data_IF_498141077419
#
_entry.id   IF_498141077419
#
_cell.length_a   1.000
_cell.length_b   1.000
_cell.length_c   1.000
_cell.angle_alpha   90.00
_cell.angle_beta   90.00
_cell.angle_gamma   90.00
#
_symmetry.space_group_name_H-M   'P 1'
#
loop_
_entity.id
_entity.type
_entity.pdbx_description
1 polymer ?
#
# COMPACT_ATOMS: atom_id res chain seq x y z
N UNK A 1 -6.10 37.34 -17.58
CA UNK A 1 -5.22 35.96 -16.89
C UNK A 1 -6.82 34.87 -16.81
N UNK A 2 -6.40 33.53 -17.59
CA UNK A 2 -7.28 32.81 -17.30
C UNK A 2 -7.41 32.11 -15.87
N UNK A 3 -8.83 31.74 -15.35
CA UNK A 3 -8.95 31.09 -14.07
C UNK A 3 -7.76 29.86 -13.68
N UNK A 4 -7.55 29.00 -14.65
CA UNK A 4 -6.16 28.31 -14.67
C UNK A 4 -4.71 28.88 -14.52
N UNK A 5 -4.46 30.21 -14.83
CA UNK A 5 -3.47 31.17 -14.41
C UNK A 5 -2.97 31.30 -13.20
N UNK A 6 -4.56 31.96 -12.52
CA UNK A 6 -4.79 32.05 -10.61
C UNK A 6 -4.78 31.04 -10.26
N UNK A 7 -5.37 29.58 -10.55
CA UNK A 7 -5.06 28.41 -9.62
C UNK A 7 -3.34 28.31 -9.64
N UNK A 8 -2.79 28.19 -11.10
CA UNK A 8 -1.26 27.83 -10.77
C UNK A 8 -0.21 29.11 -10.14
N UNK A 9 -1.16 30.35 -10.14
CA UNK A 9 -0.12 31.04 -9.34
C UNK A 9 -0.35 31.14 -7.96
N UNK A 10 -1.39 30.79 -6.97
CA UNK A 10 -1.98 30.31 -5.60
C UNK A 10 -1.39 29.04 -4.99
N UNK A 11 -1.19 28.26 -6.11
CA UNK A 11 -0.29 26.91 -6.11
C UNK A 11 0.91 27.07 -6.06
N UNK A 12 1.45 27.84 -6.61
CA UNK A 12 2.92 28.26 -6.72
C UNK A 12 3.24 28.98 -4.86
N UNK A 13 2.54 29.19 -4.86
CA UNK A 13 2.52 30.98 -3.43
C UNK A 13 2.04 29.60 -2.37
N UNK A 14 1.74 28.29 -2.40
CA UNK A 14 1.35 27.78 -1.44
C UNK A 14 2.65 26.96 -1.33
N UNK A 15 3.78 26.16 -1.87
CA UNK A 15 4.82 25.49 -1.54
C UNK A 15 6.34 25.85 -1.45
N UNK A 16 7.01 25.98 -0.46
CA UNK A 16 8.47 26.25 -0.08
C UNK A 16 9.25 25.22 -1.17
N UNK A 17 9.86 25.69 -1.35
CA UNK A 17 11.47 24.59 -1.88
C UNK A 17 12.14 23.77 -0.33
N UNK A 18 12.39 22.54 -1.01
CA UNK A 18 12.29 21.48 -0.03
C UNK A 18 13.84 22.05 -0.12
N UNK A 19 14.19 21.92 1.79
CA UNK A 19 16.01 21.64 2.15
C UNK A 19 16.13 20.55 1.88
N UNK A 20 17.11 20.38 0.75
CA UNK A 20 17.38 18.78 0.53
C UNK A 20 18.93 18.62 1.33
N UNK A 21 19.40 19.42 1.99
CA UNK A 21 20.59 19.13 3.35
C UNK A 21 19.95 18.61 4.11
N UNK A 22 18.63 18.95 4.44
CA UNK A 22 17.76 18.39 5.56
C UNK A 22 16.97 16.86 5.30
N UNK A 23 17.20 16.04 3.89
CA UNK A 23 16.98 15.66 3.39
C UNK A 23 15.36 15.59 3.82
N UNK A 24 14.71 17.55 3.30
CA UNK A 24 13.12 17.56 3.88
C UNK A 24 12.27 16.78 3.17
N UNK A 25 11.04 16.53 3.50
CA UNK A 25 9.66 15.98 3.11
C UNK A 25 8.33 16.27 3.77
N UNK A 26 7.34 16.83 2.58
CA UNK A 26 6.34 17.45 2.69
C UNK A 26 5.20 16.37 3.38
N UNK A 27 4.37 16.52 4.71
CA UNK A 27 3.60 15.81 5.23
C UNK A 27 2.55 16.34 5.79
N UNK A 28 1.24 15.37 5.53
CA UNK A 28 -0.28 15.98 5.85
C UNK A 28 -0.35 15.54 7.58
N UNK A 29 -1.05 16.88 8.16
CA UNK A 29 -1.86 15.75 9.31
C UNK A 29 -3.32 16.43 9.39
N UNK A 30 -4.38 15.24 9.52
CA UNK A 30 -5.65 16.08 10.07
C UNK A 30 -5.53 16.89 10.85
N UNK A 31 -6.50 18.29 10.84
CA UNK A 31 -7.46 19.10 11.55
C UNK A 31 -7.76 18.39 12.79
N UNK A 32 -8.61 17.83 12.00
CA UNK A 32 -9.83 16.44 13.31
C UNK A 32 -10.14 15.07 12.59
N UNK A 33 -9.98 14.00 13.41
CA UNK A 33 -10.06 12.97 12.45
C UNK A 33 -12.06 12.42 12.92
N UNK A 34 -13.01 12.82 13.12
CA UNK A 34 -14.46 13.26 13.51
C UNK A 34 -14.87 12.70 12.56
N UNK A 35 -15.82 11.54 11.83
CA UNK A 35 -16.23 11.32 11.00
C UNK A 35 -17.03 12.68 10.26
N UNK A 36 -17.47 12.34 8.50
CA UNK A 36 -18.19 12.95 8.39
C UNK A 36 -18.29 14.69 8.25
N UNK A 37 -17.24 15.06 8.49
CA UNK A 37 -16.58 16.51 8.42
C UNK A 37 -15.90 16.20 7.41
N UNK A 38 -15.64 18.00 6.62
CA UNK A 38 -15.07 18.38 5.87
C UNK A 38 -13.45 17.65 5.96
N UNK A 39 -12.35 17.40 4.57
CA UNK A 39 -11.06 16.50 5.19
C UNK A 39 -10.37 18.05 5.43
N UNK A 40 -9.99 18.32 6.00
CA UNK A 40 -8.91 19.64 6.61
C UNK A 40 -8.00 18.97 6.87
N UNK A 41 -6.62 19.59 6.01
CA UNK A 41 -5.12 19.05 5.83
C UNK A 41 -4.23 20.12 6.54
N UNK A 42 -3.25 20.05 7.12
CA UNK A 42 -1.96 20.86 7.54
C UNK A 42 -0.82 20.64 6.94
N UNK A 43 -0.03 21.01 6.02
CA UNK A 43 1.13 21.23 5.34
C UNK A 43 2.00 20.82 6.22
N UNK A 44 3.18 20.09 6.74
CA UNK A 44 4.31 20.40 7.46
C UNK A 44 5.54 20.07 6.65
N UNK A 45 6.55 20.55 6.90
CA UNK A 45 7.62 20.51 6.32
C UNK A 45 8.65 19.81 7.69
N UNK A 46 9.17 18.69 7.59
CA UNK A 46 10.16 18.04 8.51
C UNK A 46 11.26 17.17 8.05
N UNK A 47 12.18 16.91 8.42
CA UNK A 47 13.70 16.76 7.92
C UNK A 47 13.46 15.03 8.50
N UNK A 48 13.60 13.68 7.11
CA UNK A 48 13.68 12.76 7.75
C UNK A 48 15.33 12.60 8.28
N UNK A 49 16.03 13.87 8.74
CA UNK A 49 17.58 13.05 9.34
C UNK A 49 16.75 13.35 11.02
N UNK A 50 15.48 13.97 11.42
CA UNK A 50 15.29 14.38 12.88
C UNK A 50 14.99 13.17 13.85
N UNK A 51 15.65 12.34 13.68
CA UNK A 51 15.05 10.80 14.52
C UNK A 51 15.23 10.93 15.97
N UNK A 52 14.54 10.40 16.64
CA UNK A 52 14.56 10.32 18.06
C UNK A 52 16.05 9.56 18.56
N UNK A 53 16.37 10.68 19.56
CA UNK A 53 17.87 9.79 20.31
C UNK A 53 17.97 8.34 20.72
N UNK A 54 16.69 7.70 21.02
CA UNK A 54 16.54 6.21 21.43
C UNK A 54 16.79 5.50 20.14
N UNK A 55 15.98 5.83 18.97
CA UNK A 55 15.60 5.47 17.74
C UNK A 55 17.07 5.40 16.87
N UNK A 56 18.00 6.07 17.19
CA UNK A 56 19.29 6.33 16.41
C UNK A 56 20.31 5.40 17.43
N UNK A 57 20.13 5.17 18.90
CA UNK A 57 20.86 4.22 19.18
C UNK A 57 20.49 2.81 18.91
N UNK A 58 19.03 2.22 19.14
CA UNK A 58 18.64 1.50 18.13
C UNK A 58 19.63 1.18 16.78
N UNK A 59 19.31 1.65 16.17
CA UNK A 59 20.00 2.02 14.32
C UNK A 59 20.98 1.81 14.28
N UNK A 60 21.75 1.82 15.00
CA UNK A 60 23.28 2.03 15.52
C UNK A 60 23.63 0.65 16.12
N UNK A 61 22.68 0.16 16.71
CA UNK A 61 23.40 -1.50 17.05
C UNK A 61 22.58 -2.43 16.04
N UNK A 62 22.05 -2.04 15.22
CA UNK A 62 20.77 -2.69 13.93
C UNK A 62 21.24 -2.67 13.07
N UNK A 63 22.83 -2.36 12.09
CA UNK A 63 23.52 -1.76 11.16
C UNK A 63 23.30 -2.84 10.05
N UNK A 64 22.93 -4.44 10.38
CA UNK A 64 22.48 -5.06 9.19
C UNK A 64 21.37 -5.16 8.66
N UNK A 65 20.27 -5.01 9.35
CA UNK A 65 19.12 -4.62 8.84
C UNK A 65 19.00 -3.19 8.06
N UNK A 66 18.10 -3.81 7.24
CA UNK A 66 17.65 -2.34 6.16
C UNK A 66 16.80 -1.79 6.65
N UNK A 67 16.02 -0.22 5.94
CA UNK A 67 14.87 0.57 7.02
C UNK A 67 13.53 -0.25 7.34
N UNK A 68 13.37 -0.64 5.97
CA UNK A 68 11.93 -1.99 6.39
C UNK A 68 11.92 -2.41 7.85
N UNK A 69 13.07 -3.01 7.68
CA UNK A 69 13.33 -3.84 9.02
C UNK A 69 13.51 -3.51 10.16
N UNK A 70 14.22 -2.43 10.02
CA UNK A 70 14.23 -1.45 11.29
C UNK A 70 13.30 -1.12 11.38
N UNK A 71 12.50 -0.39 10.71
CA UNK A 71 11.12 0.16 11.56
C UNK A 71 10.09 -1.01 12.16
N UNK A 72 10.04 -2.29 11.45
CA UNK A 72 9.41 -3.26 12.04
C UNK A 72 10.11 -3.57 13.59
N UNK A 73 11.48 -4.06 13.31
CA UNK A 73 11.78 -4.76 14.80
C UNK A 73 12.09 -3.35 15.86
N UNK A 74 12.04 -2.11 15.62
CA UNK A 74 11.73 -1.12 16.33
C UNK A 74 10.26 -1.20 17.08
N UNK A 75 9.32 -1.56 16.35
CA UNK A 75 8.16 -1.35 16.64
C UNK A 75 7.47 -3.24 17.53
N UNK A 76 8.39 -3.87 16.84
CA UNK A 76 7.69 -5.41 17.69
C UNK A 76 8.82 -5.51 19.18
N UNK A 77 9.64 -4.22 19.72
CA UNK A 77 10.39 -4.32 21.28
C UNK A 77 9.43 -4.03 21.75
N UNK A 78 8.20 -3.20 21.73
CA UNK A 78 7.44 -2.11 22.44
C UNK A 78 6.24 -3.40 22.14
N UNK A 79 6.02 -2.87 23.46
CA UNK A 79 4.86 -3.84 23.99
C UNK A 79 3.37 -3.09 25.06
N UNK A 80 2.44 -3.00 24.38
CA UNK A 80 1.65 -2.21 24.97
C UNK A 80 0.64 -2.99 25.70
N UNK A 81 -0.42 -2.58 26.90
CA UNK A 81 -1.74 -2.92 27.47
C UNK A 81 -2.88 -2.00 26.92
N UNK A 82 -3.72 -2.80 26.98
CA UNK A 82 -4.78 -2.25 26.13
C UNK A 82 -5.05 -0.90 26.59
N UNK A 83 -5.32 -0.42 28.01
CA UNK A 83 -5.40 0.69 28.73
C UNK A 83 -4.12 2.15 28.48
N UNK A 84 -3.02 1.34 27.39
CA UNK A 84 -1.91 2.80 26.95
C UNK A 84 -2.81 3.49 26.44
N UNK A 85 -2.57 4.36 26.79
CA UNK A 85 -3.31 5.79 25.98
C UNK A 85 -2.56 6.28 24.73
N UNK A 86 -3.19 6.68 24.41
CA UNK A 86 -2.49 6.93 21.93
C UNK A 86 -1.91 7.98 22.19
N UNK A 87 -2.00 8.51 23.26
CA UNK A 87 -0.52 9.58 23.05
C UNK A 87 1.03 9.12 23.44
N UNK A 88 0.91 8.39 24.21
CA UNK A 88 1.73 7.33 24.56
C UNK A 88 2.39 6.23 23.56
N UNK A 89 1.36 5.54 23.06
CA UNK A 89 1.76 5.01 22.37
C UNK A 89 2.21 4.92 20.86
N UNK A 90 1.89 6.19 20.71
CA UNK A 90 2.47 7.17 19.64
C UNK A 90 3.88 7.70 19.44
N UNK A 91 4.04 8.05 21.03
CA UNK A 91 5.41 8.89 21.06
C UNK A 91 6.92 7.74 21.28
N UNK A 92 6.26 6.17 21.90
CA UNK A 92 6.88 5.17 21.90
C UNK A 92 7.29 4.93 21.04
N UNK A 93 6.36 4.66 19.94
CA UNK A 93 6.63 3.88 18.23
C UNK A 93 7.37 4.72 17.11
N UNK A 94 7.11 6.21 17.73
CA UNK A 94 7.60 7.21 16.69
C UNK A 94 9.12 7.13 16.49
N UNK A 95 9.26 7.15 15.01
CA UNK A 95 10.91 7.02 15.26
C UNK A 95 11.36 8.39 14.83
N UNK A 96 10.68 9.79 14.64
CA UNK A 96 11.35 10.74 14.44
C UNK A 96 10.53 11.65 15.82
N UNK A 97 11.61 12.77 15.93
CA UNK A 97 11.05 14.19 16.95
C UNK A 97 9.99 14.48 16.78
N UNK A 98 9.37 14.63 15.48
CA UNK A 98 8.42 15.08 14.97
C UNK A 98 7.02 14.00 14.99
N UNK A 99 7.08 12.66 14.92
CA UNK A 99 6.32 11.93 15.23
C UNK A 99 6.59 11.15 13.96
N UNK A 100 5.54 10.09 13.73
CA UNK A 100 6.08 9.04 12.43
C UNK A 100 4.92 9.24 11.59
N UNK A 101 4.74 8.50 9.96
CA UNK A 101 4.12 8.99 9.21
C UNK A 101 3.71 7.19 8.11
N UNK A 102 2.98 7.96 7.42
CA UNK A 102 1.85 6.88 6.49
C UNK A 102 2.22 7.28 5.22
N UNK A 103 2.21 6.50 4.13
CA UNK A 103 1.63 6.73 2.69
C UNK A 103 0.58 6.10 2.65
N UNK A 104 -0.09 6.81 1.71
CA UNK A 104 -1.18 6.85 1.08
C UNK A 104 -0.62 6.17 -0.54
N UNK A 105 -1.49 5.01 -0.93
CA UNK A 105 -1.57 4.47 -2.26
C UNK A 105 -2.62 3.84 -2.70
N UNK A 106 -2.96 4.95 -4.15
CA UNK A 106 -4.59 4.58 -4.48
C UNK A 106 -4.61 4.89 -5.63
N UNK A 107 -5.75 4.07 -6.06
CA UNK A 107 -5.82 4.05 -7.80
C UNK A 107 -6.44 5.58 -8.03
N UNK A 108 -6.32 5.87 -9.35
CA UNK A 108 -5.71 7.12 -9.80
C UNK A 108 -7.89 7.34 -9.98
N UNK A 109 -8.57 8.39 -9.40
CA UNK A 109 -9.94 8.43 -10.85
C UNK A 109 -9.69 8.69 -11.66
N UNK A 110 -11.01 8.49 -12.28
CA UNK A 110 -11.36 8.98 -13.66
C UNK A 110 -11.39 10.54 -13.79
N UNK A 111 -10.39 11.08 -14.63
CA UNK A 111 -10.45 12.84 -15.05
C UNK A 111 -11.51 13.44 -15.34
N UNK A 112 -12.33 12.80 -15.62
CA UNK A 112 -13.62 13.70 -16.01
C UNK A 112 -14.56 13.39 -15.39
N UNK A 113 -14.54 12.99 -13.94
CA UNK A 113 -15.17 12.77 -12.63
C UNK A 113 -14.76 14.09 -12.09
N UNK A 114 -16.15 14.88 -11.38
CA UNK A 114 -16.51 15.95 -10.56
C UNK A 114 -15.23 15.93 -9.74
N UNK A 115 -14.38 16.70 -9.64
CA UNK A 115 -13.35 16.83 -8.75
C UNK A 115 -14.16 17.00 -7.08
N UNK A 116 -13.53 16.50 -5.74
CA UNK A 116 -14.04 16.74 -4.54
C UNK A 116 -13.26 17.75 -4.29
N UNK A 117 -13.74 18.59 -2.95
CA UNK A 117 -12.72 19.77 -2.46
C UNK A 117 -12.48 18.84 -0.81
N UNK A 118 -11.18 19.12 -0.61
CA UNK A 118 -10.26 19.02 0.36
C UNK A 118 -9.84 20.60 0.87
N UNK A 119 -9.35 20.67 1.92
CA UNK A 119 -9.03 22.01 2.68
C UNK A 119 -7.67 21.67 2.95
N UNK A 120 -6.32 22.32 2.35
CA UNK A 120 -5.23 22.28 2.76
C UNK A 120 -4.72 23.68 3.33
N UNK A 121 -4.15 23.61 4.27
CA UNK A 121 -4.18 25.05 4.84
C UNK A 121 -4.92 25.89 5.14
N UNK A 122 -6.42 25.48 5.32
CA UNK A 122 -7.54 26.51 5.10
C UNK A 122 -7.68 26.83 3.27
N UNK A 123 -7.27 26.40 2.71
CA UNK A 123 -7.13 26.32 1.26
C UNK A 123 -7.84 25.94 0.95
N UNK A 124 -8.66 26.14 -0.09
CA UNK A 124 -9.89 24.62 -1.16
C UNK A 124 -8.85 24.17 -2.20
N UNK A 125 -8.65 22.85 -2.20
CA UNK A 125 -8.08 21.89 -3.07
C UNK A 125 -8.79 21.35 -3.46
N UNK A 126 -8.89 21.16 -4.97
CA UNK A 126 -10.02 20.02 -5.99
C UNK A 126 -8.45 18.84 -5.68
N UNK A 127 -9.37 17.79 -5.42
CA UNK A 127 -8.94 16.79 -5.68
C UNK A 127 -9.41 15.30 -6.25
N UNK A 128 -9.40 14.13 -6.77
CA UNK A 128 -10.15 13.50 -7.51
C UNK A 128 -10.82 12.90 -6.14
N UNK A 129 -12.33 12.21 -6.53
CA UNK A 129 -12.80 11.25 -5.77
C UNK A 129 -12.46 10.32 -5.03
N UNK A 130 -11.42 9.62 -5.62
CA UNK A 130 -10.92 8.39 -5.06
C UNK A 130 -10.02 9.07 -3.91
N UNK A 131 -9.01 10.09 -4.39
CA UNK A 131 -8.63 10.70 -3.30
C UNK A 131 -9.16 10.86 -2.19
N UNK A 132 -10.49 11.49 -2.11
CA UNK A 132 -11.30 11.84 -1.20
C UNK A 132 -11.38 11.60 -0.87
N UNK A 133 -12.08 9.91 -1.15
CA UNK A 133 -12.25 8.54 -0.51
C UNK A 133 -11.51 7.60 0.21
N UNK A 134 -10.22 8.00 0.26
CA UNK A 134 -9.10 7.34 0.26
C UNK A 134 -8.60 8.08 1.69
N UNK A 135 -8.78 9.22 1.48
CA UNK A 135 -8.37 9.92 2.64
C UNK A 135 -9.21 10.27 3.83
N UNK A 136 -10.85 9.97 3.58
CA UNK A 136 -12.12 9.45 4.69
C UNK A 136 -11.19 8.10 5.55
N UNK A 137 -11.63 7.48 4.49
CA UNK A 137 -10.95 5.96 4.92
C UNK A 137 -9.53 5.76 6.15
N UNK A 138 -8.57 6.66 5.33
CA UNK A 138 -6.99 6.79 6.13
C UNK A 138 -7.70 7.72 7.88
N UNK A 139 -8.70 9.01 7.69
CA UNK A 139 -8.65 9.39 8.81
C UNK A 139 -9.06 8.71 9.92
N UNK A 140 -9.62 7.59 9.44
CA UNK A 140 -10.14 6.57 10.78
C UNK A 140 -9.34 5.69 10.93
N UNK A 141 -8.21 5.50 10.48
CA UNK A 141 -7.33 4.53 10.48
C UNK A 141 -6.32 4.73 12.04
N UNK A 142 -5.85 3.55 12.51
CA UNK A 142 -5.45 3.51 14.00
C UNK A 142 -3.82 4.79 13.89
N UNK A 143 -3.76 4.76 13.10
CA UNK A 143 -1.87 5.39 12.19
C UNK A 143 -2.52 6.66 12.75
N UNK A 144 -3.55 7.11 12.09
CA UNK A 144 -3.92 8.28 12.15
C UNK A 144 -4.79 9.22 13.28
N UNK A 145 -5.43 7.85 14.28
CA UNK A 145 -5.67 8.32 15.41
C UNK A 145 -4.45 8.39 16.81
N UNK A 146 -3.50 7.69 16.47
CA UNK A 146 -2.13 8.10 16.66
C UNK A 146 -1.37 9.50 16.26
N UNK A 147 -1.96 10.19 15.43
CA UNK A 147 -1.21 11.01 15.74
C UNK A 147 -0.15 11.52 14.40
N UNK A 148 -0.16 10.25 13.47
CA UNK A 148 0.90 10.02 12.45
C UNK A 148 0.49 10.94 11.40
N UNK A 149 1.53 11.69 10.40
CA UNK A 149 1.57 12.07 9.44
C UNK A 149 1.17 11.42 8.31
N UNK A 150 0.77 12.11 7.27
CA UNK A 150 0.53 11.39 5.83
C UNK A 150 1.08 11.84 5.13
N UNK A 151 1.94 11.04 4.12
CA UNK A 151 2.30 11.06 2.90
C UNK A 151 1.47 10.71 1.22
N UNK A 152 1.08 12.36 0.76
CA UNK A 152 0.36 11.44 -0.53
C UNK A 152 0.66 12.19 -1.73
N UNK A 153 1.34 11.68 -2.69
CA UNK A 153 1.91 11.99 -3.83
C UNK A 153 1.41 13.59 -4.68
N UNK A 154 0.20 13.42 -4.23
CA UNK A 154 -0.96 14.74 -5.43
C UNK A 154 -0.92 15.75 -4.30
N UNK A 155 -0.93 15.58 -3.04
CA UNK A 155 -0.90 16.40 -2.09
C UNK A 155 0.55 17.34 -1.50
N UNK A 156 1.74 16.61 -1.19
CA UNK A 156 2.96 16.41 -0.83
C UNK A 156 3.82 17.07 -1.75
N UNK A 157 3.57 16.70 -2.98
CA UNK A 157 4.51 17.33 -4.73
C UNK A 157 3.54 18.23 -5.16
N UNK A 158 4.64 19.76 -5.23
CA UNK A 158 4.36 20.63 -5.65
C UNK A 158 3.96 19.62 -7.24
N UNK A 159 2.31 19.63 -7.72
CA UNK A 159 2.22 18.87 -9.17
C UNK A 159 2.39 20.46 -10.12
N UNK A 160 2.41 21.69 -10.25
CA UNK A 160 2.74 22.82 -11.21
C UNK A 160 4.27 22.95 -11.22
N UNK A 161 5.26 22.64 -10.31
CA UNK A 161 6.32 22.50 -10.58
C UNK A 161 7.44 21.07 -10.92
N UNK A 162 7.59 21.11 -12.09
CA UNK A 162 8.34 20.10 -13.20
C UNK A 162 9.32 19.58 -12.07
N UNK A 163 10.54 20.75 -11.84
CA UNK A 163 11.57 21.04 -11.04
C UNK A 163 11.72 19.99 -9.42
N UNK A 164 9.85 19.92 -8.73
CA UNK A 164 10.10 19.59 -7.61
C UNK A 164 9.62 17.93 -7.78
N UNK A 165 8.77 17.61 -8.96
CA UNK A 165 8.56 16.58 -9.50
C UNK A 165 9.94 15.65 -9.90
N UNK A 166 10.30 16.25 -10.87
CA UNK A 166 11.61 15.75 -11.19
C UNK A 166 12.59 14.98 -9.75
N UNK A 167 13.12 15.81 -8.58
CA UNK A 167 13.44 15.78 -7.65
C UNK A 167 12.50 14.50 -6.83
N UNK A 168 11.51 14.51 -6.79
CA UNK A 168 10.77 13.55 -6.12
C UNK A 168 11.02 12.00 -6.76
N UNK A 169 10.90 11.85 -7.82
CA UNK A 169 10.91 10.26 -8.46
C UNK A 169 11.87 9.54 -7.75
N UNK A 170 13.08 9.84 -7.26
CA UNK A 170 13.97 8.91 -7.01
C UNK A 170 13.88 9.00 -5.12
N UNK A 171 13.33 10.10 -4.50
CA UNK A 171 12.87 9.46 -3.67
C UNK A 171 11.28 9.05 -3.00
N UNK A 172 10.72 8.67 -3.76
CA UNK A 172 9.73 7.98 -3.78
C UNK A 172 9.76 6.39 -3.30
N UNK A 173 10.61 6.06 -3.74
CA UNK A 173 11.33 4.95 -2.84
C UNK A 173 11.61 4.97 -1.30
N UNK A 174 12.25 5.95 -1.15
CA UNK A 174 13.06 6.18 0.08
C UNK A 174 12.01 6.43 0.74
N UNK A 175 10.68 7.21 0.46
CA UNK A 175 9.33 7.58 1.13
C UNK A 175 8.68 6.87 1.75
N UNK A 176 8.76 6.14 0.48
CA UNK A 176 7.65 4.66 1.02
C UNK A 176 8.21 3.79 1.53
N UNK A 177 9.42 3.50 0.98
CA UNK A 177 9.94 2.27 2.35
C UNK A 177 10.55 2.87 4.02
N UNK A 178 10.49 4.55 3.98
CA UNK A 178 11.00 4.82 5.17
C UNK A 178 9.93 5.31 6.05
N UNK A 179 8.42 4.95 5.11
CA UNK A 179 7.05 5.05 6.33
C UNK A 179 6.98 4.17 7.54
N UNK A 180 5.88 4.55 8.26
CA UNK A 180 6.02 3.66 9.39
C UNK A 180 4.92 2.26 8.43
N UNK A 181 4.03 2.79 7.80
CA UNK A 181 3.33 1.51 6.71
C UNK A 181 2.67 2.23 5.71
N UNK A 182 2.47 1.63 4.75
CA UNK A 182 1.83 1.90 3.51
C UNK A 182 0.29 1.45 3.55
N UNK A 183 -0.65 2.31 3.37
CA UNK A 183 -2.16 1.96 3.17
C UNK A 183 -2.21 2.30 1.53
N UNK A 184 -2.33 1.21 1.37
CA UNK A 184 -3.10 0.68 -0.68
C UNK A 184 -4.32 1.04 -0.24
N UNK A 185 -5.14 2.24 -0.50
CA UNK A 185 -6.19 1.89 -0.49
C UNK A 185 -7.17 1.74 -2.20
N UNK A 186 -7.81 0.28 -2.33
CA UNK A 186 -8.01 -0.50 -3.78
C UNK A 186 -9.40 -0.76 -3.81
N UNK A 187 -10.52 0.46 -2.78
CA UNK A 187 -11.83 0.91 -3.21
C UNK A 187 -11.50 1.60 -4.51
N UNK A 188 -12.48 1.08 -5.50
CA UNK A 188 -13.14 1.81 -6.73
C UNK A 188 -14.31 2.54 -6.45
N UNK A 189 -14.29 3.91 -6.12
CA UNK A 189 -15.66 4.57 -6.04
C UNK A 189 -16.50 4.83 -7.37
N UNK A 190 -15.75 4.60 -8.61
CA UNK A 190 -16.09 4.78 -10.03
C UNK A 190 -17.26 3.54 -10.47
N UNK A 191 -16.89 2.41 -9.58
CA UNK A 191 -17.86 1.02 -10.14
C UNK A 191 -19.38 1.69 -9.18
N UNK A 192 -20.53 1.10 -10.14
CA UNK A 192 -21.64 1.52 -9.23
C UNK A 192 -21.78 0.73 -8.18
N UNK A 193 -22.17 1.32 -6.87
CA UNK A 193 -22.22 0.57 -6.35
C UNK A 193 -23.34 -0.41 -5.93
N UNK A 194 -22.91 -2.05 -6.52
CA UNK A 194 -23.63 -2.99 -6.54
C UNK A 194 -24.45 -3.74 -5.50
N UNK A 195 -24.43 -2.65 -4.61
CA UNK A 195 -24.64 -3.48 -3.31
C UNK A 195 -24.15 -5.14 -2.56
N UNK A 196 -22.86 -4.58 -3.11
CA UNK A 196 -21.66 -5.99 -2.40
C UNK A 196 -21.62 -5.74 -1.17
N UNK A 197 -22.12 -6.03 -0.04
CA UNK A 197 -21.75 -6.51 0.92
C UNK A 197 -19.97 -6.69 1.23
N UNK A 198 -19.20 -6.24 2.29
CA UNK A 198 -18.01 -6.39 2.23
C UNK A 198 -17.66 -7.67 2.17
N UNK A 199 -17.21 -8.25 0.98
CA UNK A 199 -16.70 -9.13 0.56
C UNK A 199 -14.94 -9.52 0.89
N UNK A 200 -14.25 -8.91 2.14
CA UNK A 200 -13.48 -9.41 2.28
C UNK A 200 -13.33 -10.32 3.46
N UNK A 201 -14.19 -11.12 4.10
CA UNK A 201 -14.54 -11.44 5.18
C UNK A 201 -13.61 -12.54 5.05
N UNK A 202 -13.51 -13.41 3.95
CA UNK A 202 -12.82 -14.48 4.29
C UNK A 202 -11.16 -14.43 3.96
N UNK A 203 -10.92 -13.77 3.03
CA UNK A 203 -9.35 -12.72 3.94
C UNK A 203 -8.96 -12.33 4.93
N UNK A 204 -10.39 -11.79 5.68
CA UNK A 204 -10.22 -11.00 6.89
C UNK A 204 -9.52 -12.84 7.63
N UNK A 205 -10.68 -13.51 7.75
CA UNK A 205 -10.55 -15.08 8.89
C UNK A 205 -9.28 -15.33 7.90
N UNK A 206 -8.89 -15.64 6.66
CA UNK A 206 -7.51 -16.03 6.39
C UNK A 206 -6.28 -15.40 7.28
N UNK A 207 -6.40 -13.72 7.01
CA UNK A 207 -5.27 -12.90 8.03
C UNK A 207 -6.00 -13.86 9.39
N UNK A 208 -6.73 -14.36 10.41
CA UNK A 208 -6.78 -14.55 11.61
C UNK A 208 -5.88 -15.78 12.07
N UNK A 209 -6.52 -16.82 11.16
CA UNK A 209 -5.94 -18.17 10.79
C UNK A 209 -4.46 -17.94 10.65
N UNK A 210 -3.98 -17.22 9.79
CA UNK A 210 -2.21 -16.96 9.77
C UNK A 210 -1.56 -16.19 10.37
N UNK A 211 -2.04 -15.30 11.45
CA UNK A 211 -1.68 -15.22 12.95
C UNK A 211 -1.77 -15.67 14.01
N UNK A 212 -2.71 -16.61 13.95
CA UNK A 212 -2.90 -17.68 15.18
C UNK A 212 -2.20 -18.61 15.13
N UNK A 213 -2.20 -19.61 13.89
CA UNK A 213 -2.26 -20.67 13.08
C UNK A 213 -1.05 -20.77 12.66
N UNK A 214 -0.49 -19.55 11.85
CA UNK A 214 0.89 -19.38 10.79
C UNK A 214 0.83 -19.71 9.61
N UNK A 215 1.54 -19.95 9.01
CA UNK A 215 1.20 -20.62 7.19
C UNK A 215 0.87 -21.57 7.40
N UNK A 216 1.11 -22.78 8.35
CA UNK A 216 0.55 -24.25 7.78
C UNK A 216 -0.72 -24.39 8.42
N UNK A 217 -1.22 -23.82 9.33
CA UNK A 217 -2.78 -24.29 9.42
C UNK A 217 -3.16 -23.35 8.83
N UNK A 218 -3.25 -22.47 7.76
CA UNK A 218 -3.81 -21.63 6.56
C UNK A 218 -3.58 -23.08 5.36
N UNK A 219 -2.42 -23.01 5.31
CA UNK A 219 -2.25 -24.67 4.54
C UNK A 219 -3.41 -25.66 4.47
N UNK A 220 -3.55 -26.01 5.71
CA UNK A 220 -4.35 -27.19 6.31
C UNK A 220 -5.85 -26.81 5.88
N UNK A 221 -6.08 -25.74 6.37
CA UNK A 221 -7.92 -25.24 5.84
C UNK A 221 -7.93 -25.26 4.51
N UNK A 222 -6.80 -24.22 3.92
CA UNK A 222 -7.27 -23.90 2.05
C UNK A 222 -6.97 -25.84 1.67
N UNK A 223 -6.15 -26.89 2.08
CA UNK A 223 -5.67 -28.21 1.69
C UNK A 223 -6.86 -29.12 1.94
N UNK A 224 -7.69 -29.49 2.93
CA UNK A 224 -8.96 -29.90 3.20
C UNK A 224 -9.81 -29.33 2.06
N UNK A 225 -10.21 -30.24 0.68
CA UNK A 225 -10.99 -30.45 -0.37
C UNK A 225 -12.17 -30.82 0.32
N UNK A 226 -13.19 -30.11 0.95
CA UNK A 226 -14.71 -30.54 1.57
C UNK A 226 -14.27 -30.75 3.30
N UNK A 227 -14.52 -29.36 3.88
CA UNK A 227 -14.81 -29.76 5.14
C UNK A 227 -15.61 -30.47 6.38
N UNK A 228 -15.38 -31.62 6.42
CA UNK A 228 -16.23 -32.38 7.49
C UNK A 228 -14.88 -33.20 8.23
N UNK A 229 -13.53 -32.32 8.46
CA UNK A 229 -12.28 -33.12 9.15
C UNK A 229 -12.49 -32.61 10.80
N UNK A 230 -11.55 -34.03 11.52
CA UNK A 230 -11.49 -33.24 12.64
C UNK A 230 -10.35 -32.44 13.34
N UNK A 231 -9.55 -32.28 12.23
CA UNK A 231 -8.42 -31.37 12.11
C UNK A 231 -8.75 -29.66 11.92
N UNK A 232 -9.78 -30.04 10.90
CA UNK A 232 -10.68 -27.98 10.97
C UNK A 232 -11.14 -28.16 12.31
N UNK A 233 -12.29 -28.61 12.94
CA UNK A 233 -12.63 -28.47 14.20
C UNK A 233 -11.77 -28.14 15.11
N UNK A 234 -10.68 -28.92 15.16
CA UNK A 234 -9.67 -28.38 16.18
C UNK A 234 -8.89 -27.06 16.06
N UNK A 235 -9.00 -26.57 14.86
CA UNK A 235 -8.38 -25.51 14.35
C UNK A 235 -9.42 -24.09 14.78
N UNK A 236 -10.73 -24.69 14.36
CA UNK A 236 -11.88 -23.64 14.05
C UNK A 236 -11.74 -23.56 15.68
N UNK A 237 -11.88 -24.53 16.54
CA UNK A 237 -11.89 -24.22 18.27
C UNK A 237 -11.26 -23.16 18.97
N UNK A 238 -9.86 -23.24 17.91
CA UNK A 238 -9.05 -21.80 18.19
C UNK A 238 -9.09 -20.23 18.26
N UNK A 239 -10.30 -20.37 16.60
CA UNK A 239 -10.25 -19.10 16.11
C UNK A 239 -11.70 -18.92 16.53
N UNK A 240 -12.43 -19.55 17.07
CA UNK A 240 -13.72 -19.27 17.29
C UNK A 240 -14.33 -18.18 18.55
N UNK A 241 -13.23 -17.70 19.34
CA UNK A 241 -13.72 -16.89 20.33
C UNK A 241 -13.02 -15.35 19.56
N UNK A 242 -11.80 -15.19 18.74
CA UNK A 242 -11.19 -14.66 18.23
C UNK A 242 -11.97 -14.05 17.14
N UNK A 243 -12.86 -14.44 16.34
CA UNK A 243 -14.05 -14.89 15.05
C UNK A 243 -14.75 -13.66 16.07
N UNK A 244 -15.48 -13.98 16.76
CA UNK A 244 -16.48 -13.48 17.26
C UNK A 244 -16.37 -11.86 17.64
N UNK A 245 -15.37 -12.00 18.51
CA UNK A 245 -14.34 -10.33 18.39
C UNK A 245 -14.85 -9.63 17.14
N UNK A 246 -14.06 -10.12 16.26
CA UNK A 246 -14.07 -9.21 14.91
C UNK A 246 -15.36 -8.99 14.45
N UNK A 247 -16.10 -10.26 14.38
CA UNK A 247 -17.45 -9.98 13.78
C UNK A 247 -18.22 -9.16 14.80
N UNK A 248 -17.98 -8.89 16.13
CA UNK A 248 -18.95 -7.53 17.08
C UNK A 248 -18.68 -6.46 16.65
N UNK A 249 -17.02 -6.15 16.31
CA UNK A 249 -16.50 -5.21 15.92
C UNK A 249 -16.82 -4.51 14.31
N UNK A 250 -17.08 -5.40 13.30
CA UNK A 250 -17.41 -5.81 11.98
C UNK A 250 -18.66 -5.16 12.14
N UNK A 251 -19.89 -5.49 12.99
CA UNK A 251 -21.73 -5.70 12.79
C UNK A 251 -21.64 -4.90 13.74
N UNK A 252 -21.18 -4.17 14.76
CA UNK A 252 -21.91 -3.11 15.54
C UNK A 252 -22.38 -1.69 15.28
N UNK A 253 -21.48 -1.29 14.12
CA UNK A 253 -21.82 -0.19 13.18
C UNK A 253 -22.50 -0.42 12.24
N UNK A 254 -23.14 -1.44 11.88
CA UNK A 254 -24.20 -1.67 10.66
C UNK A 254 -25.14 -1.99 11.43
N UNK A 255 -26.53 -1.10 11.64
CA UNK A 255 -28.13 -1.58 12.26
C UNK A 255 -28.45 -2.16 10.72
N UNK A 256 -28.77 -3.77 11.53
CA UNK A 256 -29.25 -4.45 10.53
C UNK A 256 -30.85 -4.15 10.43
N UNK A 257 -31.30 -4.12 9.30
CA UNK A 257 -32.61 -4.40 9.32
C UNK A 257 -33.26 -6.03 9.32
N UNK A 258 -34.09 -5.56 10.65
CA UNK A 258 -35.12 -7.38 11.39
C UNK A 258 -34.34 -8.09 10.45
N UNK A 259 -34.15 -9.52 11.82
CA UNK A 259 -34.08 -10.84 11.72
C UNK A 259 -35.40 -11.44 11.18
N UNK A 260 -34.96 -11.81 9.89
CA UNK A 260 -36.09 -12.55 9.56
C UNK A 260 -35.97 -12.68 7.66
N UNK A 261 -34.53 -12.74 7.52
CA UNK A 261 -35.14 -13.69 5.97
C UNK A 261 -33.54 -13.61 5.81
N UNK A 262 -33.05 -14.95 5.32
CA UNK A 262 -31.39 -14.99 4.96
C UNK A 262 -30.76 -15.64 6.22
N UNK A 263 -30.89 -17.03 6.62
CA UNK A 263 -29.79 -18.12 7.26
C UNK A 263 -29.01 -18.16 5.79
N UNK A 264 -28.63 -17.72 5.37
CA UNK A 264 -27.28 -17.59 4.21
C UNK A 264 -25.91 -16.92 4.68
N UNK A 265 -25.84 -16.54 5.82
CA UNK A 265 -24.97 -15.56 5.66
C UNK A 265 -23.96 -16.41 6.92
N UNK A 266 -24.32 -17.72 7.58
CA UNK A 266 -23.74 -18.69 8.67
C UNK A 266 -23.62 -19.95 7.89
N UNK A 267 -23.46 -20.00 6.54
CA UNK A 267 -23.62 -21.80 5.78
C UNK A 267 -22.38 -21.27 4.75
N UNK A 268 -21.26 -20.81 4.74
CA UNK A 268 -20.11 -20.73 3.52
C UNK A 268 -18.66 -20.81 4.41
N UNK A 269 -18.29 -22.04 4.55
CA UNK A 269 -17.16 -22.65 4.43
C UNK A 269 -15.79 -21.67 3.81
N UNK A 270 -14.93 -21.72 5.02
CA UNK A 270 -13.94 -20.94 4.38
C UNK A 270 -12.89 -22.09 3.45
N UNK A 271 -12.86 -21.90 1.99
CA UNK A 271 -12.50 -23.02 1.54
C UNK A 271 -11.93 -22.45 0.14
N UNK A 272 -10.92 -23.24 -0.36
CA UNK A 272 -9.87 -22.59 -1.48
C UNK A 272 -10.58 -21.73 -2.61
N UNK A 273 -11.64 -22.13 -2.90
CA UNK A 273 -12.49 -21.72 -4.08
C UNK A 273 -12.84 -20.59 -3.69
N UNK A 274 -13.45 -20.41 -2.35
CA UNK A 274 -14.23 -19.06 -2.08
C UNK A 274 -13.13 -18.39 -1.56
N UNK A 275 -12.02 -18.51 -1.32
CA UNK A 275 -10.79 -17.48 -1.16
C UNK A 275 -10.03 -17.24 -2.68
N UNK A 276 -10.55 -18.08 -3.22
CA UNK A 276 -9.57 -17.67 -5.04
C UNK A 276 -10.38 -16.33 -5.39
N UNK A 277 -11.86 -16.57 -5.27
CA UNK A 277 -13.19 -16.05 -5.72
C UNK A 277 -12.69 -14.23 -5.00
N UNK A 278 -12.17 -14.23 -3.94
CA UNK A 278 -12.21 -12.84 -3.51
C UNK A 278 -10.66 -12.34 -3.81
N UNK A 279 -9.89 -13.09 -4.15
CA UNK A 279 -8.65 -12.62 -4.63
C UNK A 279 -8.40 -12.24 -6.03
N UNK A 280 -9.59 -13.53 -6.84
CA UNK A 280 -10.01 -12.59 -7.96
C UNK A 280 -10.45 -11.48 -8.41
N UNK A 281 -11.46 -11.29 -7.55
CA UNK A 281 -12.30 -10.03 -7.72
C UNK A 281 -10.74 -8.74 -7.14
N UNK A 282 -10.59 -8.65 -6.14
CA UNK A 282 -9.26 -7.62 -5.60
C UNK A 282 -8.75 -7.85 -6.48
N UNK A 283 -7.63 -8.64 -7.64
CA UNK A 283 -7.25 -8.02 -8.31
C UNK A 283 -7.71 -7.47 -9.69
N UNK A 284 -8.61 -7.36 -9.67
CA UNK A 284 -9.15 -7.01 -11.18
C UNK A 284 -9.72 -5.15 -10.33
N UNK A 285 -9.39 -5.18 -9.32
CA UNK A 285 -9.59 -3.22 -9.35
C UNK A 285 -8.42 -2.62 -9.79
N UNK A 286 -9.13 -1.83 -10.39
CA UNK A 286 -7.87 -0.52 -11.05
C UNK A 286 -6.47 -0.13 -10.40
N UNK A 287 -6.70 -0.20 -9.00
CA UNK A 287 -5.35 0.05 -7.97
C UNK A 287 -4.58 -0.55 -8.55
N UNK A 288 -4.33 -1.99 -9.01
CA UNK A 288 -3.68 -2.86 -9.17
C UNK A 288 -3.24 -2.80 -10.94
N UNK A 289 -3.91 -2.12 -12.15
CA UNK A 289 -3.02 -1.15 -12.72
C UNK A 289 -1.75 -0.56 -12.94
N UNK A 290 -2.10 0.12 -11.64
CA UNK A 290 -1.19 1.63 -11.75
C UNK A 290 0.39 1.58 -11.98
N UNK A 291 1.65 1.84 -12.36
CA UNK A 291 2.52 1.09 -12.70
C UNK A 291 3.20 1.72 -11.56
N UNK A 292 2.97 2.85 -10.81
CA UNK A 292 3.48 3.29 -9.50
C UNK A 292 3.42 2.48 -8.50
N UNK A 293 2.35 1.81 -8.48
CA UNK A 293 1.99 0.37 -7.51
C UNK A 293 3.28 -0.72 -7.42
N UNK A 294 3.94 -0.91 -8.63
CA UNK A 294 4.87 -1.66 -8.21
C UNK A 294 5.78 -1.20 -7.30
N UNK A 295 6.41 0.03 -7.43
CA UNK A 295 7.51 0.71 -6.64
C UNK A 295 6.65 0.82 -5.22
N UNK A 296 6.17 1.56 -5.25
CA UNK A 296 5.75 1.87 -3.98
C UNK A 296 5.15 0.22 -3.01
N UNK A 297 4.83 -0.65 -3.38
CA UNK A 297 4.44 -1.85 -3.11
C UNK A 297 5.95 -2.79 -2.58
N UNK A 298 6.42 -2.60 -3.70
CA UNK A 298 8.30 -3.74 -3.73
C UNK A 298 8.60 -2.91 -2.82
N UNK A 299 9.07 -1.37 -1.84
CA UNK A 299 9.54 -0.88 -1.12
C UNK A 299 9.08 -0.78 0.11
N UNK A 300 7.79 -0.74 0.22
CA UNK A 300 6.67 -0.40 1.41
C UNK A 300 6.98 -2.18 2.59
N UNK A 301 6.86 -1.43 4.09
CA UNK A 301 7.35 -1.70 5.21
C UNK A 301 6.27 -2.94 5.00
N UNK A 302 6.77 -4.00 5.85
CA UNK A 302 5.67 -5.30 6.04
C UNK A 302 4.52 -5.21 6.59
N UNK A 303 4.47 -3.94 7.65
CA UNK A 303 3.24 -3.56 8.49
C UNK A 303 2.47 -2.17 7.50
N UNK A 304 2.48 -2.66 5.97
CA UNK A 304 1.42 -2.26 4.81
C UNK A 304 0.39 -3.02 4.70
N UNK A 305 -0.66 -2.48 4.73
CA UNK A 305 -2.25 -3.33 4.83
C UNK A 305 -3.05 -2.72 3.45
N UNK A 306 -3.38 -3.59 2.70
CA UNK A 306 -4.58 -3.17 1.94
C UNK A 306 -6.03 -2.51 2.74
N UNK A 307 -6.92 -1.69 2.32
CA UNK A 307 -7.66 -1.14 2.52
C UNK A 307 -8.86 -1.24 1.41
N UNK A 308 -9.67 -1.71 1.53
CA UNK A 308 -11.05 -1.38 0.79
C UNK A 308 -12.05 -1.44 1.36
N UNK A 309 -12.40 -0.90 3.14
CA UNK A 309 -12.97 -0.29 3.67
C UNK A 309 -12.34 0.03 5.04
N UNK A 310 -13.45 -0.11 6.51
CA UNK A 310 -13.21 0.16 7.82
C UNK A 310 -12.31 -0.59 8.25
N UNK A 311 -12.03 -1.93 7.63
CA UNK A 311 -11.30 -2.91 8.37
C UNK A 311 -10.06 -3.18 7.14
N UNK A 312 -8.54 -3.02 7.69
CA UNK A 312 -7.79 -3.75 6.93
C UNK A 312 -6.96 -4.98 6.70
N UNK A 313 -6.66 -5.40 5.76
CA UNK A 313 -6.36 -6.96 5.61
C UNK A 313 -4.40 -6.45 5.34
N UNK A 314 -3.67 -7.51 6.11
CA UNK A 314 -2.26 -7.19 6.40
C UNK A 314 -2.09 -7.33 5.06
N UNK A 315 -1.06 -6.68 3.76
CA UNK A 315 -0.35 -6.92 2.75
C UNK A 315 0.44 -8.39 2.81
N UNK A 316 1.60 -8.86 3.95
CA UNK A 316 1.82 -10.16 4.02
C UNK A 316 0.90 -11.32 4.32
N UNK A 317 -0.69 -11.07 4.37
CA UNK A 317 -1.68 -12.36 4.41
C UNK A 317 -1.97 -12.51 2.69
N UNK A 318 -1.93 -11.29 2.03
CA UNK A 318 -2.18 -11.46 0.60
C UNK A 318 -0.80 -12.43 -0.31
N UNK A 319 0.33 -11.63 0.23
CA UNK A 319 1.31 -12.28 -0.20
C UNK A 319 1.20 -13.73 0.17
N UNK A 320 1.35 -14.19 1.64
CA UNK A 320 0.89 -15.47 1.92
C UNK A 320 0.33 -16.56 1.42
N UNK A 321 -0.77 -16.26 0.90
CA UNK A 321 -2.25 -16.54 0.30
C UNK A 321 -1.51 -16.61 -1.38
N UNK A 322 -0.84 -15.73 -1.79
CA UNK A 322 -0.35 -15.94 -3.29
C UNK A 322 0.79 -16.81 -3.35
N UNK A 323 1.39 -17.12 -2.21
CA UNK A 323 2.35 -18.05 -2.65
C UNK A 323 2.07 -19.60 -1.95
N UNK A 324 1.12 -19.67 -1.21
CA UNK A 324 0.40 -20.89 -1.20
C UNK A 324 -0.15 -21.39 -2.20
N UNK A 325 -0.81 -20.53 -3.54
CA UNK A 325 -1.63 -21.21 -4.40
C UNK A 325 -0.27 -21.75 -5.73
N UNK A 326 1.08 -20.23 -5.37
CA UNK A 326 1.36 -20.94 -6.55
C UNK A 326 2.01 -22.01 -6.14
N UNK A 327 2.69 -22.55 -5.32
CA UNK A 327 3.58 -23.30 -4.47
C UNK A 327 2.82 -24.69 -4.41
N UNK A 328 1.59 -24.74 -3.88
CA UNK A 328 0.98 -26.11 -3.19
C UNK A 328 0.45 -26.96 -4.64
N UNK A 329 1.15 -28.16 -4.79
CA UNK A 329 0.43 -28.95 -5.79
C UNK A 329 -0.91 -29.38 -5.87
N UNK A 330 -1.59 -29.36 -3.95
CA UNK A 330 -2.64 -29.72 -4.02
C UNK A 330 -3.60 -28.56 -4.00
N UNK A 331 -3.07 -27.36 -4.66
CA UNK A 331 -4.10 -26.40 -5.55
C UNK A 331 -4.58 -26.58 -6.44
N UNK A 332 -5.92 -27.59 -6.48
CA UNK A 332 -6.67 -27.53 -7.73
C UNK A 332 -6.98 -26.69 -8.29
N UNK A 333 -6.54 -26.30 -9.13
CA UNK A 333 -6.61 -25.36 -10.21
C UNK A 333 -7.92 -25.75 -11.04
N UNK A 334 -8.81 -27.24 -10.90
CA UNK A 334 -9.26 -27.70 -11.75
C UNK A 334 -11.17 -26.88 -11.55
N UNK A 335 -11.37 -25.83 -11.53
CA UNK A 335 -12.53 -24.73 -11.98
C UNK A 335 -12.29 -23.96 -12.13
N UNK A 336 -12.24 -23.44 -13.66
CA UNK A 336 -12.49 -22.29 -14.07
C UNK A 336 -11.18 -21.80 -14.59
N UNK A 337 -10.40 -22.84 -15.97
CA UNK A 337 -9.36 -22.42 -17.24
C UNK A 337 -9.53 -21.03 -17.23
N UNK A 338 -10.36 -19.97 -17.24
CA UNK A 338 -10.40 -18.71 -17.53
C UNK A 338 -10.63 -17.46 -16.16
N UNK A 339 -10.55 -18.44 -14.84
CA UNK A 339 -10.55 -17.62 -13.62
C UNK A 339 -8.73 -17.94 -13.24
N UNK A 340 -8.68 -18.80 -13.79
CA UNK A 340 -6.67 -19.56 -13.55
C UNK A 340 -6.19 -18.57 -13.92
N UNK A 341 -6.59 -17.99 -15.88
CA UNK A 341 -5.45 -16.99 -16.40
C UNK A 341 -5.80 -15.62 -15.89
N UNK A 342 -6.87 -15.06 -15.51
CA UNK A 342 -7.39 -13.69 -14.67
C UNK A 342 -6.86 -13.68 -13.95
N UNK A 343 -6.77 -14.54 -12.76
CA UNK A 343 -6.26 -14.36 -10.94
C UNK A 343 -4.38 -14.70 -11.26
N UNK A 344 -4.22 -16.07 -12.10
CA UNK A 344 -2.63 -15.89 -11.99
C UNK A 344 -1.63 -15.12 -12.36
N UNK A 345 -1.87 -13.76 -13.48
CA UNK A 345 -0.81 -12.31 -12.88
C UNK A 345 -1.03 -11.94 -11.56
N UNK A 346 -2.37 -11.60 -10.97
CA UNK A 346 -1.98 -11.11 -9.32
C UNK A 346 -1.55 -11.99 -8.31
N UNK A 347 -1.50 -12.86 -9.04
CA UNK A 347 -0.74 -13.69 -7.78
C UNK A 347 1.11 -13.77 -8.23
N UNK A 348 1.33 -13.64 -8.99
CA UNK A 348 2.23 -13.48 -9.72
C UNK A 348 2.87 -12.45 -9.37
N UNK A 349 2.21 -10.78 -9.72
CA UNK A 349 2.69 -9.49 -8.94
C UNK A 349 2.81 -9.79 -7.46
N UNK A 350 2.15 -10.42 -6.65
CA UNK A 350 2.32 -10.97 -5.35
C UNK A 350 3.38 -11.53 -4.41
N UNK A 351 3.91 -12.51 -5.88
CA UNK A 351 5.00 -13.28 -5.82
C UNK A 351 6.48 -12.28 -6.11
N UNK A 352 6.19 -11.45 -7.11
CA UNK A 352 7.40 -10.85 -7.56
C UNK A 352 7.34 -9.83 -6.01
N UNK A 353 6.12 -8.71 -5.52
CA UNK A 353 6.73 -7.57 -4.54
C UNK A 353 7.79 -8.58 -2.99
N UNK A 354 6.68 -10.37 -3.25
CA UNK A 354 7.62 -10.85 -2.11
C UNK A 354 8.86 -10.89 -1.91
N UNK A 355 9.33 -11.38 -3.37
CA UNK A 355 10.91 -11.64 -3.80
C UNK A 355 11.69 -10.43 -3.84
N UNK A 356 10.99 -9.15 -4.21
CA UNK A 356 11.74 -7.66 -4.33
C UNK A 356 11.98 -7.39 -2.72
N UNK A 357 11.01 -7.61 -1.72
CA UNK A 357 11.57 -6.86 -0.41
C UNK A 357 12.35 -8.24 -0.13
N UNK A 358 12.47 -9.13 0.11
CA UNK A 358 13.20 -10.05 0.43
C UNK A 358 14.71 -9.67 -0.56
N UNK A 359 15.02 -9.25 -1.58
CA UNK A 359 15.97 -9.14 -1.97
C UNK A 359 16.83 -7.59 -1.46
N UNK A 360 15.94 -7.01 -1.29
CA UNK A 360 15.96 -5.37 -0.33
C UNK A 360 16.66 -5.16 1.04
N UNK A 361 16.31 -6.72 1.41
CA UNK A 361 16.87 -6.89 2.85
C UNK A 361 17.68 -7.93 3.14
N UNK A 362 18.14 -8.43 2.88
CA UNK A 362 19.29 -9.34 2.90
C UNK A 362 20.28 -8.01 2.48
N UNK A 363 21.53 -8.38 3.37
CA UNK A 363 22.78 -7.72 2.72
C UNK A 363 23.64 -7.87 1.69
N UNK A 364 23.02 -8.73 0.13
CA UNK A 364 23.61 -8.82 -0.80
C UNK A 364 22.08 -8.41 -1.85
N UNK A 365 21.86 -6.84 -1.94
CA UNK A 365 21.49 -6.31 -2.89
C UNK A 365 22.61 -5.80 -4.18
N UNK A 366 22.69 -6.75 -5.11
CA UNK A 366 23.98 -6.39 -5.88
C UNK A 366 24.39 -5.41 -6.37
N UNK A 367 25.16 -5.33 -6.77
CA UNK A 367 25.69 -3.68 -7.36
C UNK A 367 25.05 -3.72 -8.61
N UNK A 368 24.74 -4.51 -9.13
CA UNK A 368 23.99 -4.63 -10.85
C UNK A 368 23.11 -5.99 -10.72
N UNK A 369 22.07 -5.61 -11.47
CA UNK A 369 20.78 -6.41 -11.02
C UNK A 369 21.66 -7.51 -12.78
N UNK A 370 21.03 -8.51 -12.55
CA UNK A 370 21.67 -9.87 -13.60
C UNK A 370 20.23 -9.48 -14.34
N UNK A 371 20.56 -10.33 -15.72
CA UNK A 371 19.84 -10.01 -17.33
C UNK A 371 18.02 -10.55 -16.42
N UNK A 372 17.96 -11.61 -16.04
CA UNK A 372 17.24 -12.34 -15.13
C UNK A 372 16.13 -11.52 -14.40
N UNK A 373 16.98 -10.70 -13.62
CA UNK A 373 15.97 -9.63 -12.69
C UNK A 373 15.75 -8.51 -12.96
N UNK A 374 16.25 -8.20 -14.06
CA UNK A 374 16.15 -6.98 -15.15
C UNK A 374 14.86 -7.31 -15.62
N UNK A 375 14.96 -8.66 -16.55
CA UNK A 375 13.52 -8.86 -17.23
C UNK A 375 12.40 -9.12 -16.24
N UNK A 376 12.53 -9.87 -14.95
CA UNK A 376 11.74 -9.88 -13.65
C UNK A 376 10.54 -8.64 -13.24
N UNK A 377 11.60 -7.29 -14.02
CA UNK A 377 11.48 -6.43 -13.02
C UNK A 377 11.14 -5.32 -14.01
N UNK A 378 10.76 -5.97 -15.83
CA UNK A 378 10.07 -5.45 -16.98
C UNK A 378 8.80 -5.89 -16.78
N UNK A 379 8.51 -7.20 -16.66
CA UNK A 379 7.27 -7.63 -16.67
C UNK A 379 5.89 -6.87 -16.27
N UNK A 380 6.40 -6.44 -14.49
CA UNK A 380 4.87 -6.15 -14.36
C UNK A 380 5.05 -4.59 -14.95
N UNK A 381 6.15 -3.47 -15.13
CA UNK A 381 6.15 -2.56 -15.80
C UNK A 381 5.80 -2.26 -16.63
N UNK A 382 5.61 -3.21 -17.94
CA UNK A 382 5.09 -3.33 -19.09
C UNK A 382 3.66 -3.43 -19.03
N UNK A 383 2.99 -4.17 -18.26
CA UNK A 383 1.45 -4.74 -18.29
C UNK A 383 0.52 -3.24 -17.39
N UNK A 384 1.44 -2.59 -16.69
CA UNK A 384 0.96 -1.38 -15.77
C UNK A 384 0.53 -0.09 -16.74
N UNK A 385 -0.47 0.27 -16.27
CA UNK A 385 -0.97 1.70 -16.90
C UNK A 385 0.09 2.68 -16.14
N UNK A 386 0.19 3.88 -17.25
CA UNK A 386 0.67 5.29 -16.76
C UNK A 386 -0.05 6.58 -17.77
N UNK A 387 0.07 7.37 -16.70
CA UNK A 387 -0.36 8.33 -18.00
C UNK A 387 0.41 9.17 -18.65
N UNK A 388 1.66 8.87 -18.07
CA UNK A 388 3.13 9.59 -18.64
C UNK A 388 4.31 8.41 -18.96
N UNK A 389 4.08 7.80 -20.63
CA UNK A 389 4.83 6.86 -20.91
C UNK A 389 6.01 7.44 -20.13
N UNK A 390 6.77 8.02 -20.13
CA UNK A 390 8.42 8.33 -19.28
C UNK A 390 8.23 7.48 -17.97
N UNK A 391 7.22 7.27 -17.63
CA UNK A 391 6.50 6.38 -16.07
C UNK A 391 7.30 4.99 -16.30
N UNK A 392 7.22 4.37 -17.52
CA UNK A 392 7.49 2.95 -17.64
C UNK A 392 9.36 2.96 -17.15
N UNK A 393 10.03 4.10 -17.56
CA UNK A 393 11.51 4.17 -16.74
C UNK A 393 11.34 4.40 -15.14
N UNK A 394 10.40 5.98 -15.13
CA UNK A 394 10.51 6.93 -13.80
C UNK A 394 10.14 5.78 -12.76
N UNK A 395 9.30 5.71 -13.38
CA UNK A 395 8.30 5.15 -11.94
C UNK A 395 9.03 3.60 -11.35
N UNK A 396 9.61 3.03 -11.71
CA UNK A 396 11.01 1.70 -11.74
C UNK A 396 12.01 1.77 -11.13
N UNK A 397 12.33 3.10 -11.24
CA UNK A 397 14.01 3.62 -11.09
C UNK A 397 14.10 3.38 -10.06
N UNK A 398 13.45 3.40 -8.92
CA UNK A 398 13.58 3.35 -7.73
C UNK A 398 13.97 2.03 -7.08
N UNK A 399 14.00 1.31 -7.87
CA UNK A 399 13.94 -0.70 -8.26
C UNK A 399 15.49 -1.01 -8.41
N UNK A 400 16.20 0.07 -9.13
CA UNK A 400 17.15 -0.59 -9.75
C UNK A 400 18.07 -0.18 -8.44
N UNK A 401 19.61 -0.58 -8.49
CA UNK A 401 20.82 -0.40 -8.06
C UNK A 401 21.40 1.46 -8.54
N UNK A 402 21.87 1.83 -7.19
CA UNK A 402 22.60 3.44 -7.31
C UNK A 402 23.31 3.13 -8.58
N UNK A 403 24.05 2.27 -9.03
CA UNK A 403 25.11 2.73 -10.04
C UNK A 403 24.24 3.47 -11.31
N UNK A 404 22.77 2.25 -11.87
CA UNK A 404 21.82 3.01 -12.97
C UNK A 404 21.06 3.83 -12.48
N UNK A 405 20.53 4.25 -11.54
CA UNK A 405 19.26 4.71 -11.37
C UNK A 405 20.33 6.17 -10.80
N UNK A 406 21.12 6.49 -10.78
CA UNK A 406 22.22 7.97 -10.62
C UNK A 406 22.14 8.21 -11.98
N UNK A 407 22.56 7.46 -12.93
CA UNK A 407 23.02 7.61 -14.74
C UNK A 407 21.45 8.27 -15.21
N UNK A 408 20.59 7.79 -14.96
CA UNK A 408 19.49 8.42 -15.94
C UNK A 408 19.12 9.74 -15.30
N UNK A 409 19.16 10.83 -16.35
CA UNK A 409 18.30 12.22 -16.13
C UNK A 409 17.37 12.17 -15.95
N UNK A 410 16.73 12.41 -14.97
CA UNK A 410 15.00 12.54 -14.62
C UNK A 410 14.63 13.77 -15.21
N UNK A 411 13.80 14.36 -16.20
CA UNK A 411 13.20 15.36 -16.52
C UNK A 411 11.95 14.96 -17.51
N UNK A 412 10.87 15.42 -17.11
CA UNK A 412 9.59 15.36 -17.53
C UNK A 412 9.35 15.92 -18.61
N UNK A 413 10.57 17.09 -19.23
CA UNK A 413 10.27 18.10 -20.21
C UNK A 413 11.06 17.62 -21.40
N UNK A 414 11.81 16.34 -21.12
CA UNK A 414 12.02 15.74 -22.60
C UNK A 414 11.06 14.77 -22.97
N UNK A 415 11.27 14.31 -24.68
CA UNK A 415 10.42 13.98 -25.26
C UNK A 415 10.35 12.26 -24.82
N UNK A 416 9.77 11.44 -24.95
CA UNK A 416 9.26 10.24 -24.11
C UNK A 416 10.39 9.30 -25.32
N UNK A 417 10.67 9.66 -26.43
CA UNK A 417 10.65 8.55 -27.18
C UNK A 417 12.59 8.46 -26.69
N UNK A 418 13.26 10.05 -26.86
CA UNK A 418 14.51 10.19 -26.21
C UNK A 418 14.89 9.19 -24.96
N UNK A 419 13.48 9.47 -23.50
CA UNK A 419 14.31 9.16 -22.47
C UNK A 419 14.11 7.62 -22.43
N UNK A 420 13.14 6.96 -23.34
CA UNK A 420 12.94 5.42 -23.37
C UNK A 420 14.21 4.84 -24.39
N UNK A 421 14.87 5.41 -25.55
CA UNK A 421 16.39 5.15 -26.19
C UNK A 421 17.25 5.49 -25.44
N UNK A 422 17.35 6.15 -24.62
CA UNK A 422 18.40 6.37 -23.73
C UNK A 422 18.59 4.68 -22.41
N UNK A 423 17.35 4.91 -21.84
CA UNK A 423 17.68 3.91 -21.11
C UNK A 423 17.56 2.28 -21.65
N UNK A 424 16.97 2.27 -22.57
CA UNK A 424 17.20 0.58 -23.68
C UNK A 424 18.56 0.74 -23.44
N UNK A 425 19.76 1.95 -23.97
CA UNK A 425 21.03 2.04 -24.48
C UNK A 425 21.72 1.48 -23.31
N UNK A 426 21.07 1.99 -21.67
CA UNK A 426 22.13 1.53 -20.80
C UNK A 426 21.61 0.07 -19.97
N UNK A 427 20.35 0.00 -20.44
CA UNK A 427 20.08 -1.97 -20.00
C UNK A 427 19.33 -2.17 -21.27
N UNK A 428 20.18 -3.03 -21.99
CA UNK A 428 20.15 -3.14 -22.90
C UNK A 428 18.79 -4.90 -23.27
N UNK A 429 18.56 -5.31 -21.84
CA UNK A 429 17.20 -6.28 -21.39
C UNK A 429 15.62 -5.40 -21.28
N UNK A 430 15.94 -4.32 -21.18
CA UNK A 430 15.02 -3.60 -21.09
C UNK A 430 14.24 -3.08 -22.22
N UNK A 431 13.42 -3.66 -22.34
CA UNK A 431 12.19 -3.52 -23.79
C UNK A 431 11.25 -2.26 -23.63
N UNK A 432 10.83 -1.69 -23.88
CA UNK A 432 9.91 -0.74 -24.42
C UNK A 432 8.88 -1.17 -25.42
N UNK A 433 7.73 -1.53 -24.88
CA UNK A 433 6.76 -1.75 -25.56
C UNK A 433 5.72 -0.80 -25.61
#
# INVERSE_FOLDING_TARGET
MSATDEQGARAKEKYRPLDISKNEVRLLSFENTAPNTPIRLSLHYVSLKDWKPEYVAFRDENTSKHSSQLSEAWSEGIKFTPDTPKPEMSDAISRFIWGDYVCLSYAWGDCKEEKATVFLDDVETAVTKNLEGALQDLRSSFECQLGMKIWVDALCINQFDIDDRNKHVLRVKDIFGGSFSVTASIKDRGSRDDGLQPWTHRLLQCEVILRKCGRQGLEDILGTADCDSKASNAIWDQIEGPLEEIEGMVFDEYEHPQPNQDRWLYDDILSQRSVCAELWVVFRMKYWSRLWVVQELAVSPTTSKLRWDKTPIHLSTIQTLADIMLTNSRFEWFMFEQGVSELKPGLEFMAFITKWRTLQTTSNCPERLDDDTVRELNQPGQRADCSLPQDKVFGLLGLFPSPVSSIVVIDYSRETEEVLSDFCSLVPEWKCT
#
